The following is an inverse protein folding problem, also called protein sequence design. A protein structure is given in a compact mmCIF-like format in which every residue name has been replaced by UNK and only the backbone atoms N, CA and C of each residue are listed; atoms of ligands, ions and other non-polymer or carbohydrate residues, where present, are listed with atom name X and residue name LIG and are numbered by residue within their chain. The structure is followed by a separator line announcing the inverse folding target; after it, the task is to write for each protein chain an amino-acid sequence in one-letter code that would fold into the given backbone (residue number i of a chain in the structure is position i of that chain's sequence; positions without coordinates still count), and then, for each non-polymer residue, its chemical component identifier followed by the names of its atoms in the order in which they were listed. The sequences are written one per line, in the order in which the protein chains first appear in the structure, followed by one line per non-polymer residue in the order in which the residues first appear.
data_IF_816274142222
#
_entry.id   IF_816274142222
#
_cell.length_a   1.000
_cell.length_b   1.000
_cell.length_c   1.000
_cell.angle_alpha   90.00
_cell.angle_beta   90.00
_cell.angle_gamma   90.00
#
_symmetry.space_group_name_H-M   'P 1'
#
loop_
_entity.id
_entity.type
_entity.pdbx_description
1 polymer ?
#
# COMPACT_ATOMS: atom_id res chain seq x y z
N UNK A 1 -22.30 -20.17 -11.52
CA UNK A 1 -21.89 -19.10 -10.50
C UNK A 1 -20.75 -18.87 -11.40
N UNK A 2 -20.15 -18.10 -12.26
CA UNK A 2 -18.88 -18.14 -12.91
C UNK A 2 -17.87 -17.69 -11.68
N UNK A 3 -16.61 -18.42 -11.94
CA UNK A 3 -14.89 -18.11 -11.30
C UNK A 3 -14.66 -16.60 -10.98
N UNK A 4 -15.29 -15.94 -11.97
CA UNK A 4 -14.80 -14.26 -12.04
C UNK A 4 -15.36 -13.67 -10.92
N UNK A 5 -17.05 -13.90 -11.00
CA UNK A 5 -18.00 -13.07 -10.08
C UNK A 5 -17.36 -13.41 -8.65
N UNK A 6 -16.92 -14.39 -8.22
CA UNK A 6 -16.31 -15.19 -6.88
C UNK A 6 -14.87 -14.44 -7.02
N UNK A 7 -14.39 -13.68 -7.74
CA UNK A 7 -12.44 -13.30 -7.33
C UNK A 7 -12.75 -11.95 -7.37
N UNK A 8 -13.99 -11.55 -8.07
CA UNK A 8 -14.39 -9.80 -8.32
C UNK A 8 -14.71 -9.45 -6.90
N UNK A 9 -15.86 -10.62 -6.21
CA UNK A 9 -16.10 -10.19 -4.83
C UNK A 9 -15.22 -10.26 -3.43
N UNK A 10 -14.59 -11.30 -3.74
CA UNK A 10 -13.28 -11.46 -2.68
C UNK A 10 -11.90 -10.18 -2.67
N UNK A 11 -11.65 -9.56 -4.34
CA UNK A 11 -10.87 -8.31 -4.55
C UNK A 11 -11.69 -6.81 -3.87
N UNK A 12 -13.02 -7.10 -3.71
CA UNK A 12 -13.50 -5.69 -3.35
C UNK A 12 -13.53 -5.75 -1.66
N UNK A 13 -14.39 -7.18 -1.53
CA UNK A 13 -14.42 -6.87 0.17
C UNK A 13 -13.37 -6.90 0.63
N UNK A 14 -12.11 -8.24 0.14
CA UNK A 14 -10.81 -8.53 0.28
C UNK A 14 -10.49 -7.17 0.49
N UNK A 15 -10.21 -6.56 -0.63
CA UNK A 15 -9.37 -5.21 -0.61
C UNK A 15 -9.89 -4.14 0.18
N UNK A 16 -10.85 -3.80 0.42
CA UNK A 16 -11.35 -2.75 0.83
C UNK A 16 -11.37 -3.32 2.56
N UNK A 17 -11.14 -4.68 3.05
CA UNK A 17 -10.58 -4.54 4.57
C UNK A 17 -9.37 -5.03 4.71
N UNK A 18 -8.32 -4.93 4.00
CA UNK A 18 -6.68 -5.12 3.84
C UNK A 18 -6.61 -3.12 3.75
N UNK A 19 -7.38 -3.13 2.92
CA UNK A 19 -7.27 -1.22 3.14
C UNK A 19 -7.19 -0.55 4.40
N UNK A 20 -8.11 -0.79 4.96
CA UNK A 20 -8.31 -0.54 6.21
C UNK A 20 -7.88 -1.00 7.77
N UNK A 21 -7.55 -2.17 7.46
CA UNK A 21 -6.47 -2.28 8.52
C UNK A 21 -4.96 -2.36 8.08
N UNK A 22 -4.62 -2.46 7.02
CA UNK A 22 -3.23 -1.63 7.14
C UNK A 22 -3.07 -0.83 6.85
N UNK A 23 -3.88 0.51 6.40
CA UNK A 23 -4.09 2.24 6.79
C UNK A 23 -3.91 2.37 8.15
N UNK A 24 -4.99 1.32 8.92
CA UNK A 24 -4.71 1.90 10.33
C UNK A 24 -3.35 1.52 11.15
N UNK A 25 -2.65 0.21 10.92
CA UNK A 25 -1.79 -0.15 11.55
C UNK A 25 -0.84 0.86 10.78
N UNK A 26 -0.46 1.02 9.45
CA UNK A 26 0.98 2.05 9.45
C UNK A 26 0.90 3.29 10.01
N UNK A 27 -0.72 3.60 9.91
CA UNK A 27 -1.04 5.16 10.70
C UNK A 27 -0.34 5.30 12.28
N UNK A 28 -0.74 4.03 13.21
CA UNK A 28 -0.31 4.18 14.40
C UNK A 28 1.24 3.98 14.81
N UNK A 29 1.63 2.60 13.30
CA UNK A 29 3.07 3.00 13.82
C UNK A 29 3.95 4.70 13.61
N UNK A 30 3.42 4.99 12.54
CA UNK A 30 3.72 6.33 12.48
C UNK A 30 3.59 7.46 13.53
N UNK A 31 2.10 7.31 14.62
CA UNK A 31 1.81 7.83 15.59
C UNK A 31 3.07 8.04 16.60
N UNK A 32 3.17 6.32 17.06
CA UNK A 32 4.29 6.09 17.59
C UNK A 32 5.43 6.35 17.42
N UNK A 33 6.05 5.79 16.50
CA UNK A 33 7.46 6.56 16.20
C UNK A 33 7.67 8.05 16.26
N UNK A 34 6.76 8.87 15.91
CA UNK A 34 6.34 9.94 16.21
C UNK A 34 6.70 11.22 17.45
N UNK A 35 5.48 10.11 18.21
CA UNK A 35 4.92 10.45 19.24
C UNK A 35 6.35 10.72 20.45
N UNK A 36 7.12 8.90 20.66
CA UNK A 36 7.81 8.81 21.61
C UNK A 36 9.23 9.19 21.11
N UNK A 37 9.63 10.17 22.47
CA UNK A 37 11.03 11.33 21.64
C UNK A 37 12.02 10.06 22.08
N UNK A 38 11.70 8.86 22.60
CA UNK A 38 12.75 7.88 22.95
C UNK A 38 13.19 7.03 21.46
N UNK A 39 11.87 6.61 20.99
CA UNK A 39 12.56 5.87 19.97
C UNK A 39 12.87 6.92 18.88
N UNK A 40 13.59 7.79 18.80
CA UNK A 40 13.98 8.84 17.77
C UNK A 40 15.47 9.34 17.64
N UNK A 41 16.07 8.15 18.79
CA UNK A 41 17.30 7.85 18.81
C UNK A 41 17.81 6.78 18.55
N UNK A 42 17.17 5.89 17.59
CA UNK A 42 17.70 4.58 17.06
C UNK A 42 17.21 4.57 16.00
N UNK A 43 18.19 4.52 14.92
CA UNK A 43 18.14 4.57 12.95
C UNK A 43 17.31 3.23 12.66
N UNK A 44 17.07 2.55 13.36
CA UNK A 44 16.11 1.63 12.72
C UNK A 44 14.74 1.87 13.14
N UNK A 45 14.60 2.61 14.04
CA UNK A 45 13.03 3.10 14.12
C UNK A 45 12.57 4.64 13.51
N UNK A 46 13.88 4.96 12.85
CA UNK A 46 13.86 5.89 11.46
C UNK A 46 13.29 4.92 10.54
N UNK A 47 14.26 3.89 10.07
CA UNK A 47 13.60 3.21 9.08
C UNK A 47 12.77 2.65 8.95
N UNK A 48 11.84 1.90 10.01
CA UNK A 48 10.53 2.07 10.45
C UNK A 48 9.44 3.08 10.20
N UNK A 49 9.62 3.83 10.30
CA UNK A 49 8.81 5.34 9.93
C UNK A 49 8.53 5.24 8.50
N UNK A 50 9.75 5.40 7.91
CA UNK A 50 10.24 5.59 6.17
C UNK A 50 9.74 4.46 5.91
N UNK A 51 9.60 3.38 6.15
CA UNK A 51 8.59 2.20 5.80
C UNK A 51 7.03 2.23 5.84
N UNK A 52 6.89 2.38 6.86
CA UNK A 52 5.06 2.85 7.34
C UNK A 52 4.73 3.62 6.32
N UNK A 53 5.72 4.80 6.01
CA UNK A 53 5.05 5.63 5.33
C UNK A 53 4.67 5.44 4.05
N UNK A 54 5.93 4.59 3.28
CA UNK A 54 6.06 3.95 2.15
C UNK A 54 4.84 2.69 1.90
N UNK A 55 4.23 2.37 2.60
CA UNK A 55 3.45 0.75 2.79
C UNK A 55 2.12 1.36 2.67
N UNK A 56 1.37 2.89 3.55
CA UNK A 56 0.78 4.04 3.17
C UNK A 56 0.30 4.30 1.37
N UNK A 57 1.72 4.32 0.67
CA UNK A 57 1.57 4.97 0.01
C UNK A 57 1.19 3.47 -1.33
N UNK A 58 2.05 2.50 -1.28
CA UNK A 58 1.80 1.33 -1.47
C UNK A 58 0.60 0.79 -1.40
N UNK A 59 -0.35 0.80 -0.57
CA UNK A 59 -1.75 0.35 -0.20
C UNK A 59 -2.80 1.63 -1.04
N UNK A 60 -2.42 3.05 -1.13
CA UNK A 60 -2.89 3.53 -1.99
C UNK A 60 -3.21 3.54 -3.21
N UNK A 61 -2.12 3.37 -4.02
CA UNK A 61 -1.78 3.83 -5.36
C UNK A 61 -2.06 1.77 -6.01
N UNK A 62 -1.29 0.97 -5.07
CA UNK A 62 -1.52 -0.76 -5.78
C UNK A 62 -3.14 -1.01 -5.49
N UNK A 63 -3.31 -1.24 -4.45
CA UNK A 63 -4.87 -1.60 -3.74
C UNK A 63 -5.96 -1.13 -4.11
N UNK A 64 -6.13 0.02 -4.56
CA UNK A 64 -7.02 1.07 -4.65
C UNK A 64 -6.96 1.21 -6.28
N UNK A 65 -5.86 0.77 -6.96
CA UNK A 65 -6.32 0.54 -8.27
C UNK A 65 -6.47 -0.63 -9.07
N UNK A 66 -6.17 -2.11 -8.10
CA UNK A 66 -6.66 -3.23 -8.07
C UNK A 66 -8.21 -3.48 -7.81
N UNK A 67 -8.64 -2.20 -6.67
CA UNK A 67 -10.01 -2.86 -6.43
C UNK A 67 -10.88 -1.95 -7.92
N UNK A 68 -10.77 -0.92 -8.08
CA UNK A 68 -11.27 -0.29 -9.29
C UNK A 68 -11.17 -1.02 -10.28
N UNK A 69 -10.29 -1.58 -10.85
CA UNK A 69 -10.00 -2.54 -12.12
C UNK A 69 -10.66 -3.40 -11.66
N UNK A 70 -10.34 -4.47 -11.10
CA UNK A 70 -11.04 -5.95 -10.85
C UNK A 70 -12.10 -5.93 -10.35
N UNK A 71 -12.69 -4.78 -9.24
CA UNK A 71 -13.19 -4.66 -8.54
C UNK A 71 -14.78 -3.53 -9.12
N UNK A 72 -14.91 -3.10 -10.18
CA UNK A 72 -15.64 -2.19 -10.93
C UNK A 72 -15.10 -2.30 -12.68
N UNK A 73 -14.62 -3.27 -13.10
CA UNK A 73 -13.86 -3.14 -14.34
C UNK A 73 -13.76 -1.63 -15.14
N UNK A 74 -13.06 -0.92 -14.51
CA UNK A 74 -12.44 0.35 -14.43
C UNK A 74 -10.53 0.42 -14.95
N UNK A 75 -10.25 0.26 -15.93
CA UNK A 75 -8.96 0.23 -16.16
C UNK A 75 -8.04 1.58 -16.65
N UNK A 76 -8.12 2.10 -15.12
CA UNK A 76 -7.26 3.15 -15.27
C UNK A 76 -6.06 3.44 -16.06
N UNK A 77 -5.32 2.34 -15.99
CA UNK A 77 -3.97 2.37 -17.01
C UNK A 77 -4.30 1.98 -18.57
N UNK A 78 -5.56 1.88 -18.79
CA UNK A 78 -5.90 2.34 -20.38
C UNK A 78 -6.49 3.66 -20.80
N UNK A 79 -6.85 4.61 -19.26
CA UNK A 79 -7.15 6.06 -19.64
C UNK A 79 -5.82 6.86 -19.65
N UNK A 80 -4.93 6.45 -19.01
CA UNK A 80 -3.75 7.47 -19.04
C UNK A 80 -2.47 6.44 -18.84
N UNK A 81 -1.68 6.25 -20.18
CA UNK A 81 -0.48 5.85 -20.47
C UNK A 81 0.81 5.81 -19.22
N UNK A 82 1.01 7.81 -18.49
CA UNK A 82 1.16 8.04 -17.80
C UNK A 82 0.87 7.27 -16.09
N UNK A 83 0.32 7.07 -15.64
CA UNK A 83 -0.62 6.15 -14.80
C UNK A 83 -0.28 5.13 -14.46
N UNK A 84 -0.35 4.21 -16.04
CA UNK A 84 0.51 2.73 -15.57
C UNK A 84 1.66 2.67 -15.97
N UNK A 85 2.46 3.13 -15.89
CA UNK A 85 4.09 3.72 -15.94
C UNK A 85 4.38 4.00 -14.67
N UNK A 86 3.68 5.14 -14.13
CA UNK A 86 3.76 5.45 -12.69
C UNK A 86 3.50 4.50 -11.61
N UNK A 87 2.26 3.62 -11.70
CA UNK A 87 2.09 2.64 -11.34
C UNK A 87 2.73 1.57 -10.76
N UNK A 88 3.56 1.18 -12.01
CA UNK A 88 4.64 0.12 -12.01
C UNK A 88 5.81 0.42 -11.30
N UNK A 89 6.48 1.82 -11.65
CA UNK A 89 7.32 2.30 -10.80
C UNK A 89 7.81 2.70 -9.78
N UNK A 90 6.31 3.26 -8.93
CA UNK A 90 5.88 2.71 -7.31
C UNK A 90 5.80 1.86 -7.11
N UNK A 91 4.78 0.68 -7.32
CA UNK A 91 5.02 -0.45 -7.45
C UNK A 91 5.96 -1.31 -6.68
N UNK A 92 6.87 -1.29 -7.46
CA UNK A 92 8.50 -1.79 -7.38
C UNK A 92 9.20 -1.20 -6.33
N UNK A 93 9.02 0.29 -6.39
CA UNK A 93 10.39 1.05 -5.89
C UNK A 93 9.75 1.27 -4.21
N UNK A 94 8.54 0.96 -4.44
CA UNK A 94 8.28 1.41 -2.43
C UNK A 94 7.88 -0.31 -1.69
N UNK A 95 8.11 -1.47 -2.60
CA UNK A 95 8.33 -2.55 -2.06
C UNK A 95 10.08 -2.67 -2.18
N UNK A 96 10.83 -2.68 -2.74
CA UNK A 96 12.18 -2.94 -2.48
C UNK A 96 12.53 -1.78 -1.60
N UNK A 97 11.91 -0.35 -1.04
CA UNK A 97 12.24 0.50 -0.14
C UNK A 97 11.50 -0.52 1.43
N UNK A 98 10.52 -0.56 0.99
CA UNK A 98 10.30 -1.49 2.84
C UNK A 98 10.71 -2.69 2.75
N UNK A 99 11.51 -3.57 1.63
CA UNK A 99 12.02 -4.48 2.16
C UNK A 99 13.89 -4.25 2.57
N UNK A 100 13.84 -3.41 2.24
CA UNK A 100 15.18 -2.28 2.43
C UNK A 100 15.01 -2.01 3.96
N UNK A 101 14.33 -1.21 4.35
CA UNK A 101 14.01 -0.65 5.63
C UNK A 101 13.62 -1.71 6.62
N UNK A 102 13.12 -2.73 6.50
CA UNK A 102 12.88 -3.95 7.15
C UNK A 102 14.00 -4.74 7.45
N UNK A 103 15.08 -4.89 6.54
CA UNK A 103 16.44 -5.35 7.17
C UNK A 103 17.63 -5.44 7.27
N UNK A 104 17.26 -3.60 8.19
CA UNK A 104 18.25 -2.60 8.19
C UNK A 104 17.97 -2.08 9.83
#
# INVERSE_FOLDING_TARGET
MSLIYIGQQITIYGGIFIFITGSSGNLMSILVFSSVRNYRTTPCTFYFLIASIFNIIYLANNLISRIVSTGYGIDLTKTSVSWCKLRVYIGNSVTLISLSCSCL
#
